data_IF_975970424500
#
_entry.id   IF_975970424500
#
_cell.length_a   1.000
_cell.length_b   1.000
_cell.length_c   1.000
_cell.angle_alpha   90.00
_cell.angle_beta   90.00
_cell.angle_gamma   90.00
#
_symmetry.space_group_name_H-M   'P 1'
#
loop_
_entity.id
_entity.type
_entity.pdbx_description
1 polymer ?
#
# COMPACT_ATOMS: atom_id res chain seq x y z
N UNK A 1 11.66 19.32 9.53
CA UNK A 1 11.05 19.36 9.93
C UNK A 1 9.89 19.53 10.30
N UNK A 2 8.55 20.12 9.21
CA UNK A 2 7.78 20.70 10.21
C UNK A 2 6.66 19.76 10.14
N UNK A 3 6.26 20.10 11.52
CA UNK A 3 4.99 19.49 12.41
C UNK A 3 3.21 19.51 11.35
N UNK A 4 3.04 19.88 10.86
CA UNK A 4 1.87 20.46 10.11
C UNK A 4 2.06 20.31 8.62
N UNK A 5 1.76 19.83 7.75
CA UNK A 5 1.21 20.17 6.32
C UNK A 5 0.65 20.84 6.18
N UNK A 6 0.77 21.66 4.83
CA UNK A 6 0.09 22.76 4.71
C UNK A 6 -1.36 23.19 4.52
N UNK A 7 -2.13 23.62 4.96
CA UNK A 7 -3.62 24.02 5.09
C UNK A 7 -4.01 23.83 3.55
N UNK A 8 -5.01 22.71 3.31
CA UNK A 8 -5.57 22.37 2.26
C UNK A 8 -6.13 23.99 1.24
N UNK A 9 -5.78 24.14 0.59
CA UNK A 9 -5.66 25.53 -0.74
C UNK A 9 -6.77 25.33 -1.49
N UNK A 10 -8.04 24.31 -1.37
CA UNK A 10 -8.86 24.29 -2.47
C UNK A 10 -10.38 23.80 -1.07
N UNK A 11 -11.65 24.27 -1.42
CA UNK A 11 -12.53 24.11 -0.75
C UNK A 11 -12.91 22.84 -1.30
N UNK A 12 -12.87 21.69 -0.47
CA UNK A 12 -13.00 19.88 -0.48
C UNK A 12 -11.55 19.30 -1.09
N UNK A 13 -10.40 19.79 -1.07
CA UNK A 13 -9.37 19.48 -0.90
C UNK A 13 -9.40 18.66 0.57
N UNK A 14 -8.86 17.49 -0.14
CA UNK A 14 -8.52 16.55 0.72
C UNK A 14 -7.12 16.87 1.07
N UNK A 15 -6.87 17.02 2.18
CA UNK A 15 -5.15 16.79 2.66
C UNK A 15 -4.69 15.92 2.29
N UNK A 16 -3.44 15.80 1.39
CA UNK A 16 -2.52 14.79 1.71
C UNK A 16 -2.25 13.70 2.14
N UNK A 17 -2.90 14.13 3.55
CA UNK A 17 -2.69 12.82 4.84
C UNK A 17 -3.53 13.31 5.55
N UNK A 18 -4.87 13.05 6.16
CA UNK A 18 -6.31 13.00 7.01
C UNK A 18 -5.84 12.07 7.81
N UNK A 19 -4.88 12.73 9.24
CA UNK A 19 -4.52 12.07 10.14
C UNK A 19 -5.31 12.85 11.04
N UNK A 20 -6.24 11.78 12.36
CA UNK A 20 -6.26 11.98 13.72
C UNK A 20 -5.26 11.48 14.50
N UNK A 21 -4.95 11.29 15.62
CA UNK A 21 -4.50 10.86 16.58
C UNK A 21 -4.64 8.78 16.00
N UNK A 22 -5.40 8.93 15.86
CA UNK A 22 -6.07 7.05 15.40
C UNK A 22 -6.50 6.54 14.30
N UNK A 23 -6.30 7.42 13.87
CA UNK A 23 -6.43 7.32 12.02
C UNK A 23 -6.11 7.95 11.10
N UNK A 24 -5.51 7.70 9.80
CA UNK A 24 -4.67 8.46 9.07
C UNK A 24 -5.57 7.95 7.64
N UNK A 25 -5.69 8.74 6.38
CA UNK A 25 -5.63 8.31 4.87
C UNK A 25 -4.80 8.92 4.30
N UNK A 26 -4.28 8.20 2.90
CA UNK A 26 -3.54 8.79 2.30
C UNK A 26 -4.11 8.38 0.68
N UNK A 27 -4.62 9.29 -0.31
CA UNK A 27 -4.52 9.03 -1.61
C UNK A 27 -3.56 9.31 -1.53
N UNK A 28 -3.03 8.43 -3.03
CA UNK A 28 -1.71 8.33 -4.61
C UNK A 28 -2.22 7.41 -5.52
N UNK A 29 -1.76 8.53 -6.22
CA UNK A 29 -1.74 7.96 -7.91
C UNK A 29 -3.15 7.28 -8.38
N UNK A 30 -4.02 7.78 -7.36
CA UNK A 30 -5.51 7.24 -7.40
C UNK A 30 -6.29 6.29 -6.91
N UNK A 31 -5.40 5.53 -5.81
CA UNK A 31 -5.53 4.80 -4.54
C UNK A 31 -5.66 5.20 -3.54
N UNK A 32 -6.68 5.21 -2.53
CA UNK A 32 -6.50 5.45 -1.07
C UNK A 32 -6.90 4.14 -0.32
N UNK A 33 -5.46 4.67 0.78
CA UNK A 33 -4.84 3.79 1.81
C UNK A 33 -5.58 4.47 3.09
N UNK A 34 -5.95 3.46 3.96
CA UNK A 34 -6.44 4.56 5.39
C UNK A 34 -5.75 3.05 6.78
N UNK A 35 -5.07 3.55 7.37
CA UNK A 35 -4.41 3.20 7.92
C UNK A 35 -5.25 3.68 10.05
N UNK A 36 -5.94 2.85 10.56
CA UNK A 36 -6.61 2.70 12.05
C UNK A 36 -5.71 2.20 12.73
N UNK A 37 -5.06 2.79 14.01
CA UNK A 37 -4.54 2.42 14.70
C UNK A 37 -4.87 1.73 15.56
N UNK A 38 -5.87 1.96 16.48
CA UNK A 38 -6.99 1.73 17.31
C UNK A 38 -7.62 0.04 16.83
N UNK A 39 -7.57 -0.08 15.61
CA UNK A 39 -7.89 -1.62 15.28
C UNK A 39 -6.58 -2.54 14.93
N UNK A 40 -5.51 -1.71 15.16
CA UNK A 40 -4.09 -1.91 14.62
C UNK A 40 -4.03 -2.93 12.87
N UNK A 41 -5.13 -1.65 12.18
CA UNK A 41 -5.29 -2.17 10.77
C UNK A 41 -4.60 -0.95 10.10
N UNK A 42 -4.39 -1.48 8.82
CA UNK A 42 -3.77 -0.99 7.43
C UNK A 42 -4.81 -1.57 6.86
N UNK A 43 -5.50 -0.97 5.18
CA UNK A 43 -6.26 -0.75 4.29
C UNK A 43 -5.79 0.14 3.17
N UNK A 44 -6.09 -0.75 2.01
CA UNK A 44 -5.67 -0.34 0.81
C UNK A 44 -6.75 -0.81 -0.58
N UNK A 45 -7.59 -0.04 -1.28
CA UNK A 45 -8.52 -0.29 -2.13
C UNK A 45 -7.12 -0.22 -3.58
N UNK A 46 -6.68 -1.21 -4.31
CA UNK A 46 -6.35 -0.99 -5.73
C UNK A 46 -6.85 -1.87 -6.89
N UNK A 47 -7.13 -0.99 -8.10
CA UNK A 47 -7.38 -1.37 -9.05
C UNK A 47 -7.24 -2.96 -9.54
N UNK A 48 -7.74 -3.99 -9.91
CA UNK A 48 -7.63 -4.95 -10.11
C UNK A 48 -6.40 -5.60 -11.82
N UNK A 49 -6.83 -4.67 -12.09
CA UNK A 49 -6.06 -4.42 -13.21
C UNK A 49 -4.97 -2.94 -13.47
N UNK A 50 -3.92 -3.75 -13.22
CA UNK A 50 -2.62 -2.30 -13.52
C UNK A 50 -1.83 -2.62 -14.26
N UNK A 51 -1.27 -2.08 -15.12
CA UNK A 51 -0.35 -2.46 -16.14
C UNK A 51 1.34 -3.00 -15.41
N UNK A 52 1.92 -3.79 -15.83
CA UNK A 52 3.29 -4.35 -15.49
C UNK A 52 3.83 -3.00 -14.79
N UNK A 53 4.81 -3.29 -13.63
CA UNK A 53 5.45 -1.88 -13.63
C UNK A 53 6.90 -2.14 -14.09
N UNK A 54 6.98 -0.94 -14.82
CA UNK A 54 8.27 -0.50 -15.96
C UNK A 54 9.14 -0.71 -14.83
N UNK A 55 9.93 -1.77 -15.31
CA UNK A 55 11.50 -1.70 -14.74
C UNK A 55 12.41 -0.45 -14.31
N UNK A 56 12.14 0.01 -15.74
CA UNK A 56 13.06 1.21 -16.12
C UNK A 56 12.93 2.28 -15.05
N UNK A 57 11.84 2.48 -14.83
CA UNK A 57 11.96 3.21 -13.58
C UNK A 57 12.35 3.39 -12.15
N UNK A 58 12.45 1.76 -11.87
CA UNK A 58 13.31 2.19 -10.96
C UNK A 58 15.05 1.76 -10.82
N UNK A 59 15.82 1.94 -9.80
CA UNK A 59 16.87 1.83 -9.44
C UNK A 59 17.57 0.23 -9.93
N UNK A 60 18.88 0.02 -10.26
CA UNK A 60 19.31 -1.11 -10.56
C UNK A 60 19.00 -2.38 -9.70
N UNK A 61 19.08 -1.98 -8.37
CA UNK A 61 18.72 -3.06 -7.22
C UNK A 61 17.23 -2.96 -6.49
N UNK A 62 16.85 -2.15 -6.71
CA UNK A 62 14.99 -2.20 -6.75
C UNK A 62 14.52 -3.09 -8.45
N UNK A 63 15.06 -2.88 -9.92
CA UNK A 63 14.78 -3.92 -10.51
C UNK A 63 14.94 -5.43 -10.41
N UNK A 64 15.76 -5.45 -9.54
CA UNK A 64 16.58 -7.25 -9.25
C UNK A 64 15.58 -7.70 -8.54
N UNK A 65 14.76 -6.98 -7.18
CA UNK A 65 13.73 -6.98 -6.12
C UNK A 65 12.37 -6.99 -6.88
N UNK A 66 12.21 -6.53 -7.60
CA UNK A 66 10.77 -6.32 -8.49
C UNK A 66 10.59 -6.98 -9.60
N UNK A 67 11.64 -7.40 -10.69
CA UNK A 67 11.40 -8.60 -11.72
C UNK A 67 10.31 -9.89 -12.03
N UNK A 68 10.46 -10.31 -10.85
CA UNK A 68 10.16 -11.70 -10.62
C UNK A 68 8.73 -11.12 -10.36
N UNK A 69 8.08 -10.35 -9.63
CA UNK A 69 6.88 -10.43 -8.99
C UNK A 69 5.79 -8.63 -9.79
N UNK A 70 6.60 -8.18 -10.74
CA UNK A 70 6.51 -7.33 -11.23
C UNK A 70 5.36 -7.52 -12.61
N UNK A 71 5.06 -8.44 -13.07
CA UNK A 71 5.21 -9.22 -14.45
C UNK A 71 3.06 -9.44 -13.48
N UNK A 72 2.80 -8.95 -12.57
CA UNK A 72 1.12 -9.28 -11.99
C UNK A 72 0.85 -8.34 -11.24
N UNK A 73 1.57 -6.71 -11.73
CA UNK A 73 1.03 -5.63 -11.33
C UNK A 73 1.36 -4.85 -9.92
N UNK A 74 0.27 -5.39 -8.80
CA UNK A 74 0.73 -4.71 -7.60
C UNK A 74 1.69 -5.73 -6.82
N UNK A 75 2.74 -5.05 -6.05
CA UNK A 75 3.50 -5.84 -4.88
C UNK A 75 3.28 -4.91 -3.53
N UNK A 76 3.82 -5.60 -2.59
CA UNK A 76 4.16 -5.21 -1.43
C UNK A 76 5.18 -5.13 -0.61
N UNK A 77 6.07 -4.21 -0.29
CA UNK A 77 7.59 -4.26 -0.78
C UNK A 77 7.17 -3.44 1.43
N UNK A 78 8.35 -5.26 1.49
CA UNK A 78 8.88 -4.17 3.32
C UNK A 78 10.05 -3.44 3.30
N UNK A 79 9.94 -2.59 3.74
CA UNK A 79 11.03 -1.32 3.75
C UNK A 79 11.57 -1.17 5.44
N UNK A 80 11.43 -2.17 6.34
CA UNK A 80 11.56 -2.12 7.84
C UNK A 80 12.97 -2.40 7.55
N UNK A 81 13.77 -2.72 6.65
CA UNK A 81 15.72 -3.14 6.38
C UNK A 81 15.39 -2.55 5.13
N UNK A 82 16.03 -1.77 4.54
CA UNK A 82 16.49 -1.17 3.57
C UNK A 82 17.31 -1.47 2.97
N UNK A 83 18.34 -2.36 3.94
CA UNK A 83 19.30 -3.12 3.23
C UNK A 83 18.68 -4.40 2.77
N UNK A 84 17.98 -5.08 3.45
CA UNK A 84 16.94 -5.98 2.89
C UNK A 84 15.46 -6.27 2.63
N UNK A 85 15.09 -5.43 1.70
CA UNK A 85 14.08 -5.25 0.88
C UNK A 85 13.19 -6.03 0.79
N UNK A 86 12.26 -6.83 1.04
CA UNK A 86 11.49 -8.00 0.76
C UNK A 86 10.17 -7.48 -0.29
N UNK A 87 9.97 -8.33 -1.41
CA UNK A 87 8.79 -8.10 -2.01
C UNK A 87 7.58 -9.33 -2.38
N UNK A 88 6.60 -9.08 -2.12
CA UNK A 88 5.10 -9.65 -2.30
C UNK A 88 4.49 -9.88 -2.67
N UNK A 89 3.96 -10.64 -4.48
CA UNK A 89 3.19 -9.96 -5.11
C UNK A 89 2.02 -10.00 -4.47
N UNK A 90 0.79 -8.69 -5.19
CA UNK A 90 -0.31 -9.24 -5.09
C UNK A 90 -1.33 -9.09 -5.99
N UNK A 91 -1.58 -10.63 -5.75
CA UNK A 91 -2.41 -10.98 -6.97
C UNK A 91 -3.34 -12.15 -6.75
N UNK A 92 -4.72 -11.64 -6.74
CA UNK A 92 -6.21 -12.28 -6.45
C UNK A 92 -6.12 -12.55 -5.22
N UNK A 93 -6.68 -13.42 -4.50
CA UNK A 93 -7.06 -13.35 -3.14
C UNK A 93 -5.05 -14.44 -2.59
N UNK A 94 -5.20 -13.93 -1.29
CA UNK A 94 -3.46 -13.98 -1.12
C UNK A 94 -3.63 -14.25 0.55
N UNK A 95 -2.64 -14.32 1.08
CA UNK A 95 -2.66 -14.10 3.04
C UNK A 95 -1.27 -14.61 2.98
N UNK A 96 -0.44 -13.38 3.79
CA UNK A 96 0.69 -13.62 4.29
C UNK A 96 0.73 -13.26 5.55
N UNK A 97 2.36 -13.45 6.10
CA UNK A 97 2.36 -12.91 7.54
C UNK A 97 4.55 -12.53 7.29
N UNK A 98 3.68 -11.10 8.14
CA UNK A 98 5.45 -10.43 7.38
C UNK A 98 5.70 -9.99 9.08
N UNK A 99 6.59 -10.56 9.65
CA UNK A 99 7.39 -9.81 10.78
C UNK A 99 6.26 -9.86 11.74
N UNK A 100 4.94 -10.29 11.96
CA UNK A 100 4.16 -9.94 13.03
C UNK A 100 2.91 -9.66 12.31
N UNK A 101 2.32 -9.22 10.94
CA UNK A 101 1.56 -8.85 10.81
C UNK A 101 0.64 -9.94 9.61
N UNK A 102 -0.43 -9.94 9.66
CA UNK A 102 -1.39 -10.92 8.88
C UNK A 102 -1.67 -9.59 7.82
N UNK A 103 -1.57 -10.08 6.59
CA UNK A 103 -2.00 -9.22 5.28
C UNK A 103 -2.76 -10.38 4.90
N UNK A 104 -3.97 -9.63 4.07
CA UNK A 104 -4.66 -10.67 3.37
C UNK A 104 -4.86 -9.33 1.95
N UNK A 105 -5.37 -10.17 1.53
CA UNK A 105 -5.66 -9.92 -0.10
C UNK A 105 -6.75 -9.87 -0.74
N UNK A 106 -8.32 -9.45 -0.60
CA UNK A 106 -9.44 -10.15 -1.13
C UNK A 106 -10.24 -9.26 -2.25
N UNK A 107 -10.95 -9.73 -2.81
CA UNK A 107 -11.41 -9.19 -3.66
C UNK A 107 -12.82 -8.42 -3.41
N UNK A 108 -13.16 -7.11 -3.74
CA UNK A 108 -14.01 -5.91 -3.58
C UNK A 108 -15.06 -5.45 -4.48
N UNK A 109 -16.42 -5.33 -4.54
CA UNK A 109 -17.34 -4.60 -5.56
C UNK A 109 -17.31 -5.06 -6.86
N UNK A 110 -17.62 -6.30 -6.87
CA UNK A 110 -17.86 -7.07 -7.97
C UNK A 110 -17.04 -7.65 -9.13
N UNK A 111 -15.97 -7.82 -8.05
CA UNK A 111 -14.77 -8.02 -9.11
C UNK A 111 -13.46 -6.82 -9.79
N UNK A 112 -14.08 -5.99 -9.63
CA UNK A 112 -13.19 -4.57 -9.83
C UNK A 112 -12.06 -4.29 -9.02
N UNK A 113 -11.93 -4.34 -7.55
CA UNK A 113 -10.95 -3.83 -6.84
C UNK A 113 -10.13 -4.89 -5.79
N UNK A 114 -8.87 -5.03 -5.89
CA UNK A 114 -8.49 -5.77 -4.71
C UNK A 114 -8.24 -4.68 -3.39
N UNK A 115 -8.91 -5.21 -2.35
CA UNK A 115 -8.61 -5.04 -1.01
C UNK A 115 -7.46 -5.63 -0.34
N UNK A 116 -6.17 -4.44 0.09
CA UNK A 116 -5.33 -5.24 1.04
C UNK A 116 -6.00 -5.21 2.00
N UNK A 117 -5.45 -5.97 3.06
CA UNK A 117 -5.68 -5.22 4.90
C UNK A 117 -4.44 -6.13 5.54
N UNK A 118 -3.69 -5.07 6.11
CA UNK A 118 -2.68 -5.54 6.51
C UNK A 118 -3.07 -5.33 8.58
N UNK A 119 -3.06 -6.41 9.31
CA UNK A 119 -3.71 -6.23 10.23
C UNK A 119 -2.10 -6.36 11.69
N UNK A 120 -1.96 -6.24 12.44
CA UNK A 120 -0.60 -5.83 13.48
C UNK A 120 -1.42 -7.15 14.60
N UNK A 121 -0.86 -8.08 14.53
CA UNK A 121 -0.14 -8.97 15.81
C UNK A 121 -0.37 -8.85 16.96
N UNK A 122 -1.26 -8.96 17.80
CA UNK A 122 -1.49 -8.34 19.48
C UNK A 122 0.13 -9.54 20.02
#
# INVERSE_FOLDING_TARGET
MRVYDPDPVRVWEVSGVQQTGTFSMLRCAGVTAARNTDAHTCTAELPRKADELIPAYFCRDCRGRIAEVSRRGFILADLYDLTDIQTYALFGEASYSIRGYDVSVSRRGGDRLLHVEITGGL
#
